data_IF_279250355575
#
_entry.id   IF_279250355575
#
_cell.length_a   1.000
_cell.length_b   1.000
_cell.length_c   1.000
_cell.angle_alpha   90.00
_cell.angle_beta   90.00
_cell.angle_gamma   90.00
#
_symmetry.space_group_name_H-M   'P 1'
#
loop_
_entity.id
_entity.type
_entity.pdbx_description
1 polymer ?
#
# COMPACT_ATOMS: atom_id res chain seq x y z
N UNK A 1 1.84 -7.18 -32.83
CA UNK A 1 2.80 -6.56 -32.20
C UNK A 1 3.90 -6.58 -33.29
N UNK A 2 4.72 -5.27 -33.60
CA UNK A 2 5.95 -5.93 -34.14
C UNK A 2 6.87 -6.61 -33.15
N UNK A 3 6.45 -8.04 -33.23
CA UNK A 3 7.25 -8.51 -32.40
C UNK A 3 9.25 -8.80 -32.32
N UNK A 4 9.44 -7.76 -33.29
CA UNK A 4 10.48 -7.59 -34.02
C UNK A 4 11.17 -6.30 -33.49
N UNK A 5 12.27 -6.29 -33.00
CA UNK A 5 12.67 -4.33 -32.49
C UNK A 5 13.51 -4.17 -34.17
N UNK A 6 12.96 -3.01 -34.13
CA UNK A 6 13.57 -2.77 -35.30
C UNK A 6 15.09 -2.73 -35.50
N UNK A 7 16.05 -2.46 -36.50
CA UNK A 7 17.45 -2.81 -36.57
C UNK A 7 17.96 -1.28 -36.56
N UNK A 8 18.50 -0.72 -35.94
CA UNK A 8 19.28 0.34 -35.74
C UNK A 8 19.20 1.24 -36.93
N UNK A 9 19.66 0.85 -38.14
CA UNK A 9 19.43 1.46 -39.34
C UNK A 9 17.99 1.90 -39.97
N UNK A 10 17.29 1.34 -39.67
CA UNK A 10 15.91 1.32 -39.71
C UNK A 10 14.86 2.41 -38.60
N UNK A 11 15.55 2.31 -37.71
CA UNK A 11 15.38 3.54 -36.45
C UNK A 11 15.37 5.28 -37.41
N UNK A 12 13.58 6.24 -37.23
CA UNK A 12 13.76 7.36 -37.77
C UNK A 12 14.55 8.41 -37.24
N UNK A 13 15.17 8.78 -38.23
CA UNK A 13 16.28 9.71 -37.51
C UNK A 13 16.05 10.72 -36.74
N UNK A 14 15.07 10.95 -35.57
CA UNK A 14 14.33 11.71 -34.86
C UNK A 14 14.60 11.11 -33.84
N UNK A 15 14.65 9.91 -33.50
CA UNK A 15 14.93 8.87 -32.88
C UNK A 15 16.60 8.45 -32.14
N UNK A 16 17.41 8.79 -33.31
CA UNK A 16 18.86 8.29 -32.93
C UNK A 16 19.88 8.47 -32.01
N UNK A 17 19.44 9.69 -31.33
CA UNK A 17 20.04 10.08 -30.52
C UNK A 17 20.43 9.17 -28.66
N UNK A 18 21.49 9.05 -28.71
CA UNK A 18 22.85 8.26 -27.77
C UNK A 18 21.68 7.75 -26.66
N UNK A 19 21.26 8.49 -26.18
CA UNK A 19 20.24 8.15 -24.86
C UNK A 19 19.06 7.20 -25.00
N UNK A 20 18.46 7.71 -26.63
CA UNK A 20 17.86 6.94 -26.87
C UNK A 20 18.01 5.03 -27.29
N UNK A 21 19.39 5.63 -27.94
CA UNK A 21 19.93 4.07 -29.02
C UNK A 21 20.28 3.56 -27.28
N UNK A 22 20.29 3.58 -26.05
CA UNK A 22 20.70 3.28 -25.56
C UNK A 22 19.96 2.82 -24.44
N UNK A 23 18.70 3.15 -24.63
CA UNK A 23 17.00 2.47 -24.23
C UNK A 23 16.55 1.27 -25.03
N UNK A 24 16.90 1.46 -25.89
CA UNK A 24 16.68 0.46 -27.18
C UNK A 24 17.65 -0.64 -26.96
N UNK A 25 18.97 -0.57 -26.86
CA UNK A 25 19.89 -1.91 -26.17
C UNK A 25 19.32 -2.41 -24.96
N UNK A 26 19.02 -1.42 -24.32
CA UNK A 26 18.34 -1.72 -23.12
C UNK A 26 17.20 -3.37 -23.10
N UNK A 27 16.30 -2.63 -23.99
CA UNK A 27 15.19 -3.51 -24.24
C UNK A 27 15.56 -4.87 -25.10
N UNK A 28 16.36 -4.29 -26.15
CA UNK A 28 17.06 -6.08 -26.67
C UNK A 28 17.49 -7.25 -25.58
N UNK A 29 18.31 -6.39 -24.51
CA UNK A 29 18.68 -7.16 -24.01
C UNK A 29 17.94 -8.02 -22.92
N UNK A 30 16.75 -7.29 -22.34
CA UNK A 30 15.64 -7.64 -21.75
C UNK A 30 14.75 -8.73 -22.45
N UNK A 31 14.48 -8.60 -23.68
CA UNK A 31 13.65 -8.96 -24.69
C UNK A 31 14.47 -10.49 -24.65
N UNK A 32 16.06 -10.43 -24.95
CA UNK A 32 17.21 -11.43 -25.06
C UNK A 32 16.69 -12.62 -24.05
N UNK A 33 16.54 -12.14 -22.87
CA UNK A 33 16.36 -12.68 -21.58
C UNK A 33 15.10 -13.51 -21.49
N UNK A 34 14.48 -13.09 -21.73
CA UNK A 34 12.85 -13.60 -21.63
C UNK A 34 12.35 -13.93 -23.02
N UNK A 35 13.50 -14.65 -24.31
CA UNK A 35 12.87 -14.39 -25.63
C UNK A 35 12.09 -15.67 -25.97
N UNK A 36 12.07 -16.88 -24.79
CA UNK A 36 11.29 -18.12 -25.09
C UNK A 36 10.45 -18.41 -23.57
N UNK A 37 9.89 -19.26 -23.44
CA UNK A 37 8.97 -19.82 -22.49
C UNK A 37 9.28 -20.25 -20.84
N UNK A 38 10.10 -20.82 -21.59
CA UNK A 38 11.83 -21.39 -20.83
C UNK A 38 12.52 -20.63 -19.90
N UNK A 39 13.08 -19.25 -20.93
CA UNK A 39 13.33 -18.39 -19.58
C UNK A 39 12.72 -17.92 -19.46
N UNK A 40 11.53 -17.14 -19.47
CA UNK A 40 10.26 -16.76 -18.64
C UNK A 40 10.02 -16.94 -17.50
N UNK A 41 9.85 -19.04 -17.74
CA UNK A 41 9.42 -19.45 -16.47
C UNK A 41 10.75 -19.32 -15.77
N UNK A 42 11.88 -19.53 -15.93
CA UNK A 42 13.05 -19.25 -15.05
C UNK A 42 13.12 -18.28 -14.19
N UNK A 43 12.30 -16.97 -14.88
CA UNK A 43 12.48 -16.27 -14.03
C UNK A 43 11.63 -15.59 -12.82
N UNK A 44 10.10 -16.45 -13.87
CA UNK A 44 9.18 -16.06 -12.83
C UNK A 44 9.17 -17.57 -11.33
N UNK A 45 9.54 -18.28 -11.50
CA UNK A 45 10.22 -19.59 -10.56
C UNK A 45 10.98 -18.89 -9.55
N UNK A 46 12.23 -18.16 -9.81
CA UNK A 46 13.00 -17.51 -9.09
C UNK A 46 12.61 -16.44 -8.69
N UNK A 47 11.63 -15.54 -9.07
CA UNK A 47 10.37 -14.46 -8.16
C UNK A 47 9.47 -15.18 -7.73
N UNK A 48 9.10 -16.52 -7.55
CA UNK A 48 8.34 -16.93 -7.19
C UNK A 48 8.95 -17.51 -5.70
N UNK A 49 10.03 -18.11 -5.28
CA UNK A 49 11.20 -18.63 -4.54
C UNK A 49 11.21 -17.46 -3.49
N UNK A 50 11.55 -16.08 -4.36
CA UNK A 50 12.23 -15.18 -3.17
C UNK A 50 10.70 -14.60 -2.99
N UNK A 51 9.38 -14.38 -3.52
CA UNK A 51 8.24 -14.42 -2.72
C UNK A 51 8.25 -15.39 -1.20
N UNK A 52 8.44 -16.52 -1.65
CA UNK A 52 7.98 -17.49 -0.82
C UNK A 52 8.85 -16.99 0.49
N UNK A 53 10.15 -16.43 0.05
CA UNK A 53 11.28 -16.28 1.24
C UNK A 53 10.31 -15.39 1.93
N UNK A 54 10.34 -14.11 1.02
CA UNK A 54 9.96 -12.98 1.61
C UNK A 54 8.47 -12.96 2.28
N UNK A 55 7.65 -14.07 2.33
CA UNK A 55 6.36 -13.89 3.33
C UNK A 55 6.49 -14.59 4.44
N UNK A 56 7.95 -15.70 4.66
CA UNK A 56 8.04 -16.13 5.99
C UNK A 56 8.89 -15.42 6.93
N UNK A 57 9.48 -14.56 6.26
CA UNK A 57 10.26 -13.11 6.90
C UNK A 57 9.23 -11.94 7.51
N UNK A 58 7.67 -11.72 6.76
CA UNK A 58 7.26 -10.81 6.74
C UNK A 58 6.56 -10.29 7.80
N UNK A 59 6.72 -9.05 8.30
CA UNK A 59 6.00 -8.29 9.32
C UNK A 59 4.22 -7.68 9.12
N UNK A 60 3.87 -8.09 10.25
CA UNK A 60 2.04 -7.35 10.00
C UNK A 60 2.29 -5.80 10.47
N UNK A 61 1.72 -5.09 9.37
CA UNK A 61 1.59 -3.87 9.33
C UNK A 61 0.77 -3.21 10.48
N UNK A 62 1.11 -2.15 11.29
CA UNK A 62 0.25 -2.11 12.95
C UNK A 62 -0.46 -1.07 12.40
N UNK A 63 -0.92 -1.22 11.55
CA UNK A 63 -1.91 -0.03 11.23
C UNK A 63 -2.09 0.26 8.68
N UNK A 64 -2.82 0.40 8.50
CA UNK A 64 -3.15 0.31 7.31
C UNK A 64 -3.40 1.76 7.00
N UNK A 65 -2.55 2.49 6.13
CA UNK A 65 -2.35 3.94 6.09
C UNK A 65 -1.79 4.58 5.03
N UNK A 66 -2.44 5.12 3.80
CA UNK A 66 -1.86 5.58 2.44
C UNK A 66 0.09 6.03 3.06
N UNK A 67 0.88 5.72 2.38
CA UNK A 67 2.16 5.97 1.85
C UNK A 67 2.72 6.76 0.91
N UNK A 68 2.89 7.98 0.95
CA UNK A 68 3.82 8.76 -0.39
C UNK A 68 4.95 8.59 -0.38
N UNK A 69 5.84 8.01 -0.90
CA UNK A 69 7.15 7.46 -0.98
C UNK A 69 7.57 8.15 -2.21
N UNK A 70 9.12 8.83 -2.00
CA UNK A 70 9.87 9.33 -3.38
C UNK A 70 10.26 8.53 -3.60
N UNK A 71 10.19 7.75 -4.87
CA UNK A 71 10.93 6.84 -5.25
C UNK A 71 10.42 6.31 -6.94
N UNK A 72 10.95 5.44 -7.81
CA UNK A 72 11.00 4.44 -8.76
C UNK A 72 9.64 3.53 -8.60
N UNK A 73 8.75 3.23 -9.40
CA UNK A 73 7.99 2.18 -9.13
C UNK A 73 8.33 0.89 -8.52
N UNK A 74 9.31 0.52 -9.35
CA UNK A 74 10.08 -0.79 -9.25
C UNK A 74 10.84 -1.25 -7.87
N UNK A 75 11.41 0.30 -8.02
CA UNK A 75 12.36 -0.01 -6.86
C UNK A 75 11.35 -0.01 -5.15
N UNK A 76 10.46 0.87 -5.32
CA UNK A 76 9.48 0.70 -3.82
C UNK A 76 8.88 -0.82 -3.81
N UNK A 77 8.32 -0.64 -4.98
CA UNK A 77 7.22 -1.86 -5.06
C UNK A 77 8.52 -3.36 -4.53
N UNK A 78 9.54 -3.71 -5.27
CA UNK A 78 10.56 -4.17 -4.51
C UNK A 78 10.62 -4.27 -3.20
N UNK A 79 11.31 -3.14 -2.86
CA UNK A 79 11.08 -2.86 -1.57
C UNK A 79 9.96 -3.53 -0.26
N UNK A 80 8.71 -2.86 -0.78
CA UNK A 80 7.09 -3.54 -0.37
C UNK A 80 6.81 -4.83 0.06
N UNK A 81 7.26 -5.52 -1.05
CA UNK A 81 7.23 -6.96 -1.45
C UNK A 81 8.38 -7.62 -0.73
N UNK A 82 9.30 -7.15 -0.36
CA UNK A 82 10.05 -8.12 0.72
C UNK A 82 9.83 -7.74 2.27
N UNK A 83 8.90 -6.36 2.69
CA UNK A 83 8.80 -6.31 3.80
C UNK A 83 7.28 -6.74 4.24
N UNK A 84 6.41 -7.22 3.35
CA UNK A 84 5.07 -7.11 3.50
C UNK A 84 4.47 -8.40 2.83
N UNK A 85 5.50 -9.22 2.20
CA UNK A 85 5.14 -10.64 1.58
C UNK A 85 4.36 -10.70 0.42
N UNK A 86 3.54 -9.86 0.04
CA UNK A 86 2.34 -9.69 -0.27
C UNK A 86 2.61 -9.52 -2.53
N UNK A 87 2.66 -9.86 -3.45
CA UNK A 87 2.20 -9.03 -4.36
C UNK A 87 1.55 -7.78 -4.83
N UNK A 88 2.11 -6.86 -5.00
CA UNK A 88 1.16 -5.73 -5.30
C UNK A 88 0.71 -5.40 -6.76
N UNK A 89 -0.49 -5.06 -7.26
CA UNK A 89 -0.78 -4.74 -8.28
C UNK A 89 -0.19 -3.70 -8.32
N UNK A 90 0.46 -2.65 -9.77
CA UNK A 90 1.22 -1.45 -9.99
C UNK A 90 0.42 -0.70 -11.32
N UNK A 91 0.28 0.26 -10.89
CA UNK A 91 -0.25 1.13 -12.62
C UNK A 91 0.59 1.43 -13.01
N UNK A 92 0.68 1.00 -14.37
CA UNK A 92 0.83 1.31 -15.93
C UNK A 92 -0.01 2.57 -15.91
N UNK A 93 0.74 3.98 -16.02
CA UNK A 93 0.05 4.92 -16.37
C UNK A 93 0.49 4.71 -18.24
N UNK A 94 -0.45 3.86 -18.50
CA UNK A 94 -0.40 3.79 -19.86
C UNK A 94 -1.10 4.61 -20.64
N UNK A 95 0.09 4.59 -21.69
CA UNK A 95 -1.02 5.20 -23.58
C UNK A 95 -2.06 4.69 -23.94
N UNK A 96 -3.18 5.39 -23.95
CA UNK A 96 -4.52 4.54 -24.42
C UNK A 96 -4.54 4.02 -26.07
N UNK A 97 -3.64 4.34 -26.46
CA UNK A 97 -3.57 3.71 -28.13
C UNK A 97 -2.65 2.86 -28.24
N UNK A 98 -1.44 2.75 -27.79
CA UNK A 98 0.03 2.24 -28.05
C UNK A 98 0.30 1.34 -26.86
N UNK A 99 0.55 -0.02 -26.77
CA UNK A 99 0.88 -0.39 -25.34
C UNK A 99 2.44 -0.29 -25.33
N UNK A 100 2.75 0.48 -24.47
CA UNK A 100 4.14 0.37 -23.66
C UNK A 100 4.70 1.49 -24.27
N UNK A 101 3.87 2.47 -24.67
CA UNK A 101 4.08 4.28 -25.24
C UNK A 101 5.17 3.80 -26.32
N UNK A 102 6.12 4.87 -26.13
CA UNK A 102 7.04 5.07 -27.25
C UNK A 102 8.53 4.56 -26.72
N UNK A 103 8.37 2.78 -26.14
CA UNK A 103 9.39 2.21 -25.48
C UNK A 103 10.39 1.63 -26.85
N UNK A 104 9.57 1.67 -27.50
CA UNK A 104 10.52 0.64 -28.79
C UNK A 104 11.29 1.74 -29.17
N UNK A 105 11.01 2.74 -29.24
CA UNK A 105 11.66 4.40 -29.48
C UNK A 105 12.82 4.64 -28.91
N UNK A 106 12.75 3.92 -27.33
CA UNK A 106 13.88 4.95 -26.74
C UNK A 106 12.88 5.74 -25.64
N UNK A 107 11.87 6.65 -25.77
CA UNK A 107 11.21 7.53 -25.31
C UNK A 107 10.96 7.02 -23.46
N UNK A 108 11.05 7.91 -23.00
CA UNK A 108 11.16 7.80 -20.96
C UNK A 108 9.68 8.34 -20.46
N UNK A 109 9.11 7.79 -20.52
CA UNK A 109 7.87 7.56 -18.85
C UNK A 109 8.06 6.21 -18.29
N UNK A 110 6.94 6.33 -17.17
CA UNK A 110 6.71 5.38 -16.40
C UNK A 110 6.57 4.02 -17.26
N UNK A 111 5.77 4.46 -18.40
CA UNK A 111 5.16 2.76 -18.93
C UNK A 111 6.09 2.37 -19.76
N UNK A 112 7.39 3.21 -20.62
CA UNK A 112 8.20 2.71 -21.03
C UNK A 112 9.43 2.07 -20.22
N UNK A 113 9.55 3.30 -19.05
CA UNK A 113 10.48 2.52 -17.80
C UNK A 113 9.99 1.01 -17.73
N UNK A 114 8.95 0.28 -17.41
CA UNK A 114 8.17 -0.88 -16.74
C UNK A 114 8.72 -1.67 -18.19
N UNK A 115 8.17 -1.41 -19.37
CA UNK A 115 8.56 -2.48 -19.81
C UNK A 115 10.13 -2.44 -20.43
N UNK A 116 10.62 -1.93 -20.09
CA UNK A 116 12.39 -1.99 -20.74
C UNK A 116 12.75 -3.11 -19.55
N UNK A 117 11.82 -3.18 -18.22
CA UNK A 117 12.22 -3.84 -16.95
C UNK A 117 11.73 -5.13 -16.57
N UNK A 118 10.71 -5.41 -17.58
CA UNK A 118 9.58 -6.70 -17.15
C UNK A 118 9.42 -7.61 -18.13
N UNK A 119 8.34 -8.11 -18.05
CA UNK A 119 7.72 -8.94 -19.52
C UNK A 119 6.52 -8.56 -19.94
N UNK A 120 5.82 -7.66 -19.41
CA UNK A 120 4.83 -6.94 -19.73
C UNK A 120 4.93 -7.01 -21.80
N UNK A 121 5.83 -6.63 -22.19
CA UNK A 121 6.00 -6.92 -23.68
C UNK A 121 5.01 -8.24 -24.26
N UNK A 122 5.18 -8.92 -23.31
CA UNK A 122 4.99 -10.69 -24.08
C UNK A 122 3.01 -10.85 -23.80
N UNK A 123 2.51 -9.79 -22.55
CA UNK A 123 1.06 -10.09 -22.37
C UNK A 123 0.33 -8.57 -22.95
N UNK A 124 0.40 -9.10 -24.38
CA UNK A 124 -0.68 -8.38 -25.25
C UNK A 124 -0.97 -8.96 -26.21
N UNK A 125 -2.25 -9.64 -25.80
CA UNK A 125 -2.67 -10.76 -27.02
C UNK A 125 -2.76 -10.04 -28.42
N UNK A 126 -3.34 -10.88 -29.46
CA UNK A 126 -3.27 -10.10 -30.63
C UNK A 126 -4.89 -9.61 -30.87
N UNK A 127 -5.60 -10.21 -29.51
CA UNK A 127 -6.75 -9.77 -30.20
C UNK A 127 -7.30 -8.51 -29.18
N UNK A 128 -6.60 -7.54 -28.58
CA UNK A 128 -6.11 -6.64 -28.19
C UNK A 128 -5.81 -5.52 -29.11
N UNK A 129 -5.04 -6.03 -30.06
CA UNK A 129 -4.37 -5.11 -31.33
C UNK A 129 -5.36 -4.82 -32.95
N UNK A 130 -5.43 -4.00 -33.01
CA UNK A 130 -5.89 -3.81 -34.31
C UNK A 130 -4.24 -3.97 -35.02
N UNK A 131 -4.17 -4.79 -35.91
CA UNK A 131 -3.17 -5.40 -36.91
C UNK A 131 -2.39 -3.69 -37.84
N UNK A 132 -3.65 -3.66 -38.64
CA UNK A 132 -3.02 -2.71 -39.26
C UNK A 132 -2.41 -1.22 -38.64
N UNK A 133 -3.02 -0.96 -38.07
CA UNK A 133 -2.82 0.86 -36.61
C UNK A 133 -1.53 0.09 -36.19
N UNK A 134 -0.96 -1.18 -35.77
CA UNK A 134 -0.18 -1.12 -34.72
C UNK A 134 -0.28 -0.43 -33.47
N UNK A 135 -1.98 -0.63 -32.88
CA UNK A 135 -2.66 0.33 -31.81
C UNK A 135 -3.80 -0.44 -31.37
N UNK A 136 -4.20 -0.08 -29.86
CA UNK A 136 -5.39 -1.66 -29.56
C UNK A 136 -6.52 -1.37 -30.31
N UNK A 137 -6.94 -1.86 -29.72
CA UNK A 137 -8.59 -2.26 -30.51
C UNK A 137 -9.16 -0.91 -29.84
N UNK A 138 -10.99 -0.75 -30.13
CA UNK A 138 -11.32 0.30 -29.33
C UNK A 138 -11.95 -0.10 -28.36
N UNK A 139 -12.25 -1.40 -28.09
CA UNK A 139 -12.75 -2.16 -26.57
C UNK A 139 -11.42 -1.92 -25.77
N UNK A 140 -10.12 -2.39 -26.15
CA UNK A 140 -9.04 -2.16 -25.37
C UNK A 140 -8.84 -1.02 -24.72
N UNK A 141 -8.93 0.27 -25.28
CA UNK A 141 -8.64 1.70 -25.47
C UNK A 141 -10.23 1.98 -24.75
N UNK A 142 -11.24 1.61 -24.68
CA UNK A 142 -12.37 2.23 -24.33
C UNK A 142 -12.34 1.71 -22.47
N UNK A 143 -11.38 0.20 -22.60
CA UNK A 143 -10.78 0.00 -21.36
C UNK A 143 -10.09 0.23 -20.30
N UNK A 144 -8.85 0.76 -20.97
CA UNK A 144 -7.84 1.14 -20.24
C UNK A 144 -8.01 3.11 -20.05
N UNK A 145 -9.28 3.25 -20.63
CA UNK A 145 -9.74 4.67 -20.25
C UNK A 145 -10.56 4.62 -19.16
N UNK A 146 -11.10 3.35 -18.97
CA UNK A 146 -12.13 3.76 -17.37
C UNK A 146 -13.36 3.83 -18.27
N UNK A 147 -14.09 4.04 -19.08
CA UNK A 147 -15.29 4.14 -19.94
C UNK A 147 -16.43 3.64 -19.46
N UNK A 148 -15.97 2.46 -18.77
CA UNK A 148 -17.12 1.04 -18.02
C UNK A 148 -16.83 1.26 -16.77
N UNK A 149 -16.19 1.99 -16.03
CA UNK A 149 -15.93 2.07 -14.87
C UNK A 149 -14.96 0.72 -14.17
N UNK A 150 -14.12 0.25 -15.01
CA UNK A 150 -13.27 -0.73 -14.66
C UNK A 150 -11.69 -0.49 -15.75
N UNK A 151 -10.29 -1.01 -15.20
CA UNK A 151 -9.63 -1.04 -15.81
C UNK A 151 -8.90 -2.16 -16.51
N UNK A 152 -7.91 -2.14 -17.03
CA UNK A 152 -7.37 -3.50 -17.71
C UNK A 152 -6.56 -4.07 -16.18
N UNK A 153 -6.49 -5.22 -15.67
CA UNK A 153 -6.03 -6.04 -14.68
C UNK A 153 -5.93 -7.52 -14.94
N UNK A 154 -4.46 -7.89 -14.66
CA UNK A 154 -4.17 -9.66 -14.78
C UNK A 154 -3.64 -10.14 -13.87
N UNK A 155 -4.44 -10.67 -12.72
CA UNK A 155 -4.29 -11.10 -11.65
C UNK A 155 -4.03 -12.48 -11.94
N UNK A 156 -4.16 -13.64 -13.31
CA UNK A 156 -3.75 -14.67 -13.33
C UNK A 156 -2.72 -15.02 -13.40
N UNK A 157 -1.60 -14.23 -14.05
CA UNK A 157 -0.21 -14.12 -14.36
C UNK A 157 0.52 -13.07 -13.94
N UNK A 158 1.19 -12.75 -12.87
CA UNK A 158 1.63 -11.86 -12.58
C UNK A 158 2.92 -11.69 -13.45
N UNK A 159 3.22 -10.35 -13.53
CA UNK A 159 4.48 -9.75 -14.36
C UNK A 159 5.57 -10.51 -13.60
N UNK A 160 6.90 -10.49 -14.17
CA UNK A 160 8.16 -10.47 -13.75
C UNK A 160 8.83 -9.24 -13.97
N UNK A 161 9.70 -8.71 -12.76
CA UNK A 161 10.93 -7.48 -12.79
C UNK A 161 12.31 -8.31 -12.41
N UNK A 162 13.02 -7.93 -13.55
CA UNK A 162 14.49 -8.65 -13.85
C UNK A 162 15.60 -7.23 -13.90
N UNK A 163 15.16 -5.78 -14.15
CA UNK A 163 16.05 -5.35 -13.88
C UNK A 163 15.20 -3.92 -13.06
N UNK A 164 16.28 -3.37 -12.55
CA UNK A 164 16.01 -1.87 -11.59
C UNK A 164 15.89 -0.74 -12.37
N UNK A 165 15.56 0.53 -11.75
CA UNK A 165 15.50 1.11 -12.30
C UNK A 165 16.68 2.41 -13.11
N UNK A 166 16.26 3.44 -14.31
CA UNK A 166 17.03 3.84 -14.75
C UNK A 166 17.99 4.72 -13.90
N UNK A 167 19.60 4.81 -14.22
CA UNK A 167 20.44 5.46 -13.63
C UNK A 167 21.05 6.23 -14.51
N UNK A 168 22.26 7.20 -13.64
CA UNK A 168 23.18 7.78 -14.87
C UNK A 168 24.52 6.69 -15.08
N UNK A 169 24.34 5.86 -14.75
CA UNK A 169 26.06 4.70 -15.13
C UNK A 169 25.69 4.54 -16.62
N UNK A 170 26.23 3.47 -16.92
CA UNK A 170 27.03 3.17 -18.09
C UNK A 170 25.83 2.67 -19.16
N UNK A 171 24.76 1.96 -19.04
CA UNK A 171 24.55 1.46 -19.59
C UNK A 171 22.69 1.47 -19.13
N UNK A 172 22.75 2.39 -17.67
CA UNK A 172 21.23 2.14 -17.32
C UNK A 172 20.48 0.92 -16.88
N UNK A 173 19.52 1.32 -16.00
CA UNK A 173 18.91 -0.55 -16.16
C UNK A 173 19.61 -1.71 -15.60
N UNK A 174 20.34 -1.65 -14.18
CA UNK A 174 21.26 -2.71 -13.60
C UNK A 174 20.01 -3.83 -13.74
N UNK A 175 20.73 -4.91 -14.12
CA UNK A 175 20.45 -6.49 -13.59
C UNK A 175 19.78 -7.08 -12.31
N UNK A 176 18.55 -6.97 -12.13
CA UNK A 176 18.55 -7.38 -10.51
C UNK A 176 19.55 -8.75 -10.32
N UNK A 177 19.93 -8.99 -9.31
CA UNK A 177 20.63 -10.20 -8.68
C UNK A 177 19.51 -11.23 -8.65
N UNK A 178 19.42 -12.50 -9.09
CA UNK A 178 18.38 -13.53 -8.35
C UNK A 178 17.76 -13.63 -7.40
N UNK A 179 18.16 -12.78 -6.48
CA UNK A 179 17.42 -12.83 -5.17
C UNK A 179 16.42 -11.45 -5.36
N UNK A 180 16.58 -10.78 -6.06
CA UNK A 180 15.53 -9.54 -6.36
C UNK A 180 14.78 -9.63 -7.18
N UNK A 181 14.81 -10.52 -7.98
CA UNK A 181 13.21 -10.76 -8.67
C UNK A 181 12.19 -10.54 -8.01
N UNK A 182 11.35 -9.99 -8.85
CA UNK A 182 9.82 -9.68 -7.85
C UNK A 182 8.64 -9.64 -8.92
N UNK A 183 7.50 -10.48 -8.47
CA UNK A 183 6.25 -10.44 -9.24
C UNK A 183 5.31 -8.98 -9.25
N UNK A 184 4.99 -8.60 -10.09
CA UNK A 184 3.66 -7.39 -9.72
C UNK A 184 2.66 -7.79 -10.71
N UNK A 185 1.03 -7.55 -10.34
CA UNK A 185 0.25 -7.19 -11.41
C UNK A 185 -0.13 -6.14 -12.03
N UNK A 186 -0.06 -6.44 -13.18
CA UNK A 186 -0.11 -5.06 -13.96
C UNK A 186 -1.76 -4.29 -13.80
N UNK A 187 -1.62 -3.21 -13.73
CA UNK A 187 -2.92 -2.08 -13.59
C UNK A 187 -2.67 -1.34 -14.73
N UNK A 188 -3.42 -1.52 -16.02
CA UNK A 188 -3.07 -0.54 -17.02
C UNK A 188 -3.82 0.82 -17.11
N UNK A 189 -3.55 1.68 -16.84
CA UNK A 189 -5.08 2.66 -16.87
C UNK A 189 -4.40 4.29 -17.50
N UNK A 190 -5.22 5.31 -18.47
CA UNK A 190 -4.89 5.45 -19.26
C UNK A 190 -5.55 7.14 -18.70
N UNK A 191 -4.46 8.05 -18.55
CA UNK A 191 -4.83 9.47 -18.17
C UNK A 191 -5.54 10.59 -19.24
N UNK A 192 -5.85 11.37 -18.99
CA UNK A 192 -6.40 12.47 -20.06
C UNK A 192 -4.67 13.20 -20.66
N UNK A 193 -4.70 13.07 -21.69
CA UNK A 193 -3.60 14.11 -22.46
C UNK A 193 -3.72 15.46 -22.48
N UNK A 194 -3.15 16.17 -21.89
CA UNK A 194 -3.89 17.66 -21.95
C UNK A 194 -2.69 18.30 -22.18
N UNK A 195 -1.40 17.77 -22.95
CA UNK A 195 -0.60 18.38 -23.87
C UNK A 195 -1.39 19.25 -24.97
N UNK A 196 -0.66 20.05 -25.76
CA UNK A 196 -1.02 21.22 -26.26
C UNK A 196 -1.93 21.98 -26.18
N UNK A 197 -2.79 22.12 -24.49
CA UNK A 197 -3.20 23.31 -24.15
C UNK A 197 -4.50 23.12 -23.77
N UNK A 198 -5.47 21.41 -23.51
CA UNK A 198 -6.37 20.70 -22.73
C UNK A 198 -6.49 21.00 -22.01
N UNK A 199 -8.11 21.11 -21.46
CA UNK A 199 -8.28 21.77 -19.76
C UNK A 199 -8.63 20.37 -19.08
N UNK A 200 -7.79 20.43 -18.05
CA UNK A 200 -8.04 19.47 -16.75
C UNK A 200 -9.47 19.10 -16.96
N UNK A 201 -9.94 17.82 -17.18
CA UNK A 201 -11.29 17.44 -16.60
C UNK A 201 -11.34 16.76 -15.68
N UNK A 202 -11.71 17.59 -14.15
CA UNK A 202 -12.40 16.84 -12.81
C UNK A 202 -13.05 15.25 -13.06
N UNK A 203 -14.15 15.36 -13.56
CA UNK A 203 -14.75 14.56 -14.04
C UNK A 203 -14.74 13.04 -14.82
N UNK A 204 -13.73 13.61 -15.63
CA UNK A 204 -12.71 12.08 -16.15
C UNK A 204 -11.94 11.80 -15.14
N UNK A 205 -11.09 12.45 -14.66
CA UNK A 205 -9.72 11.79 -14.08
C UNK A 205 -10.42 11.15 -12.88
N UNK A 206 -11.70 11.80 -12.30
CA UNK A 206 -12.46 11.09 -10.95
C UNK A 206 -12.58 9.69 -11.90
N UNK A 207 -13.58 9.55 -12.95
CA UNK A 207 -14.04 8.15 -13.52
C UNK A 207 -12.85 7.22 -13.60
N UNK A 208 -11.70 7.79 -14.10
CA UNK A 208 -10.88 7.10 -14.34
C UNK A 208 -10.01 6.38 -12.78
N UNK A 209 -9.82 7.02 -11.87
CA UNK A 209 -9.31 7.12 -10.58
C UNK A 209 -10.77 5.82 -9.99
N UNK A 210 -11.99 6.05 -10.18
CA UNK A 210 -12.45 5.37 -10.16
C UNK A 210 -12.22 3.87 -10.35
N UNK A 211 -12.52 3.67 -11.54
CA UNK A 211 -12.84 2.43 -12.00
C UNK A 211 -11.11 2.13 -11.72
N UNK A 212 -10.23 2.74 -11.43
CA UNK A 212 -8.50 1.89 -11.33
C UNK A 212 -9.10 1.39 -9.49
N UNK A 213 -9.66 1.80 -8.63
CA UNK A 213 -9.59 1.14 -7.40
C UNK A 213 -11.18 0.14 -6.84
N UNK A 214 -12.21 0.50 -8.17
CA UNK A 214 -13.27 -0.59 -8.18
C UNK A 214 -12.41 -1.87 -9.09
N UNK A 215 -11.65 -1.69 -9.74
CA UNK A 215 -10.75 -3.32 -10.69
C UNK A 215 -10.11 -3.61 -9.74
N UNK A 216 -9.67 -2.87 -9.25
CA UNK A 216 -8.80 -3.80 -7.45
C UNK A 216 -9.25 -4.40 -6.54
N UNK A 217 -10.71 -3.44 -6.29
CA UNK A 217 -11.56 -4.21 -5.59
C UNK A 217 -12.05 -5.54 -5.75
N UNK A 218 -12.39 -5.65 -7.26
CA UNK A 218 -13.43 -6.57 -7.75
C UNK A 218 -12.74 -7.95 -7.77
N UNK A 219 -11.41 -7.67 -7.76
CA UNK A 219 -10.49 -8.89 -8.30
C UNK A 219 -9.71 -9.34 -6.71
N UNK A 220 -10.24 -8.50 -5.69
CA UNK A 220 -9.54 -8.63 -4.36
C UNK A 220 -8.54 -8.49 -3.89
N UNK A 221 -7.90 -7.54 -4.97
CA UNK A 221 -6.63 -6.73 -4.79
C UNK A 221 -6.38 -5.56 -3.51
N UNK A 222 -5.55 -5.98 -2.30
CA UNK A 222 -5.34 -5.30 -1.13
C UNK A 222 -4.40 -4.54 -1.01
N UNK A 223 -3.18 -4.51 -2.16
CA UNK A 223 -2.22 -4.26 -1.91
C UNK A 223 -1.86 -3.48 -3.64
N UNK A 224 -1.35 -2.29 -3.62
CA UNK A 224 -1.15 -1.53 -4.45
C UNK A 224 -0.24 -0.37 -4.44
N UNK A 225 0.77 0.07 -5.53
CA UNK A 225 1.78 0.83 -5.69
C UNK A 225 0.70 1.97 -7.00
N UNK A 226 0.49 2.53 -6.88
CA UNK A 226 -0.23 3.85 -7.68
C UNK A 226 0.94 4.91 -8.14
N UNK A 227 1.20 6.11 -8.89
CA UNK A 227 2.14 6.80 -8.97
C UNK A 227 1.19 8.29 -8.90
N UNK A 228 1.25 9.40 -9.60
CA UNK A 228 1.57 10.52 -9.98
C UNK A 228 0.77 10.75 -11.18
N UNK A 229 -0.65 9.60 -11.33
CA UNK A 229 -1.50 9.56 -12.46
C UNK A 229 -1.70 10.88 -14.04
N UNK A 230 -0.97 10.50 -14.49
CA UNK A 230 -0.93 11.67 -16.24
C UNK A 230 -0.48 12.93 -15.53
N UNK A 231 0.62 13.19 -14.54
CA UNK A 231 1.09 14.23 -13.72
C UNK A 231 2.35 14.66 -14.73
N UNK A 232 2.97 13.62 -15.27
CA UNK A 232 4.20 13.96 -16.18
C UNK A 232 3.79 14.81 -17.28
N UNK A 233 3.68 13.72 -18.41
CA UNK A 233 4.09 13.97 -19.71
C UNK A 233 2.49 14.37 -20.23
N UNK A 234 1.74 13.79 -19.79
CA UNK A 234 0.60 14.56 -19.58
C UNK A 234 -0.29 16.05 -19.17
N UNK A 235 0.63 16.22 -18.87
CA UNK A 235 0.39 17.71 -17.95
C UNK A 235 -0.85 17.48 -16.67
N UNK A 236 -1.16 16.70 -16.49
CA UNK A 236 -2.29 16.45 -15.69
C UNK A 236 -1.79 17.19 -14.13
N UNK A 237 -2.73 18.55 -13.07
CA UNK A 237 -2.53 19.12 -11.72
C UNK A 237 -2.30 18.30 -10.93
N UNK A 238 -1.38 18.10 -10.34
CA UNK A 238 -0.60 16.77 -9.43
C UNK A 238 -1.83 17.55 -8.20
N UNK A 239 -1.83 18.31 -7.34
CA UNK A 239 -2.61 18.83 -6.50
C UNK A 239 -4.14 18.63 -6.69
N UNK A 240 -4.68 18.28 -7.95
CA UNK A 240 -6.66 18.14 -8.48
C UNK A 240 -6.45 16.48 -8.48
N UNK A 241 -5.04 15.85 -9.20
CA UNK A 241 -5.28 14.52 -9.17
C UNK A 241 -4.95 13.64 -7.60
N UNK A 242 -4.28 13.77 -6.63
CA UNK A 242 -4.05 13.86 -5.65
C UNK A 242 -5.45 13.69 -4.75
N UNK A 243 -6.14 15.05 -4.59
CA UNK A 243 -7.49 15.22 -4.17
C UNK A 243 -8.52 14.04 -4.55
N UNK A 244 -8.62 14.34 -5.80
CA UNK A 244 -9.24 13.11 -6.22
C UNK A 244 -8.82 11.40 -5.68
N UNK A 245 -7.85 11.13 -5.60
CA UNK A 245 -7.57 9.90 -5.23
C UNK A 245 -7.87 9.85 -4.20
N UNK A 246 -7.80 10.89 -2.96
CA UNK A 246 -7.92 10.82 -1.83
C UNK A 246 -9.49 10.58 -1.52
N UNK A 247 -10.51 11.30 -1.74
CA UNK A 247 -12.05 11.45 -2.52
C UNK A 247 -12.57 9.78 -2.58
N UNK A 248 -11.97 9.35 -3.27
CA UNK A 248 -11.88 8.01 -3.93
C UNK A 248 -11.58 7.22 -3.21
N UNK A 249 -10.47 7.06 -2.17
CA UNK A 249 -9.99 6.09 -1.56
C UNK A 249 -11.20 6.16 -0.29
N UNK A 250 -11.43 7.43 0.11
CA UNK A 250 -12.58 7.52 1.08
C UNK A 250 -13.87 6.55 1.27
N UNK A 251 -14.26 6.59 0.22
CA UNK A 251 -15.41 6.32 -0.31
C UNK A 251 -15.43 4.52 -0.36
N UNK A 252 -14.04 4.14 0.01
CA UNK A 252 -13.78 2.51 -0.40
C UNK A 252 -12.97 2.04 1.33
N UNK A 253 -13.52 2.64 1.89
CA UNK A 253 -12.76 1.96 3.72
C UNK A 253 -12.33 0.22 3.43
N UNK A 254 -11.74 0.20 4.12
CA UNK A 254 -11.21 -1.34 4.51
C UNK A 254 -11.04 -1.97 3.26
N UNK A 255 -11.45 -1.54 2.11
CA UNK A 255 -10.75 -2.44 1.28
C UNK A 255 -9.75 -2.49 0.46
N UNK A 256 -8.18 -2.06 1.23
CA UNK A 256 -7.25 -2.03 0.55
C UNK A 256 -6.49 -2.46 2.20
N UNK A 257 -5.47 -3.27 2.47
CA UNK A 257 -4.17 -3.11 3.79
C UNK A 257 -3.14 -2.10 3.18
N UNK A 258 -3.00 -1.75 1.91
CA UNK A 258 -1.51 -1.27 1.80
C UNK A 258 -1.88 -0.44 -0.10
N UNK A 259 -1.98 0.82 0.32
CA UNK A 259 -1.36 1.80 -0.73
C UNK A 259 -0.65 2.80 -0.72
N UNK A 260 0.41 2.93 -1.78
CA UNK A 260 1.51 3.19 -1.59
C UNK A 260 1.29 4.17 -2.87
N UNK A 261 1.81 5.54 -3.02
CA UNK A 261 2.06 6.27 -4.30
C UNK A 261 3.63 6.48 -4.09
N UNK A 262 3.81 5.53 -5.21
CA UNK A 262 5.62 5.84 -5.29
C UNK A 262 5.92 6.95 -6.46
N UNK A 263 6.40 7.73 -6.21
CA UNK A 263 6.05 9.04 -6.75
C UNK A 263 8.24 9.59 -6.95
N UNK A 264 8.42 9.21 -8.63
CA UNK A 264 10.03 9.73 -8.64
C UNK A 264 10.06 11.65 -8.99
N UNK A 265 10.52 11.32 -8.11
CA UNK A 265 11.07 13.15 -8.39
C UNK A 265 12.36 13.59 -7.86
N UNK A 266 13.63 13.91 -9.06
CA UNK A 266 14.82 13.94 -8.84
C UNK A 266 15.43 15.13 -8.18
N UNK A 267 14.27 16.21 -7.49
CA UNK A 267 14.78 17.35 -6.81
C UNK A 267 14.42 18.06 -7.65
N UNK A 268 14.54 18.34 -8.78
CA UNK A 268 14.20 19.06 -10.14
C UNK A 268 13.54 18.88 -11.07
N UNK A 269 12.28 20.01 -11.81
CA UNK A 269 11.49 20.36 -12.60
C UNK A 269 10.10 20.08 -11.55
N UNK A 270 9.26 20.11 -12.74
CA UNK A 270 7.59 19.79 -11.91
C UNK A 270 7.82 18.36 -10.68
N UNK A 271 7.48 19.49 -9.46
CA UNK A 271 7.07 18.34 -8.52
C UNK A 271 5.82 17.68 -7.98
N UNK A 272 5.75 16.82 -8.22
CA UNK A 272 4.69 15.60 -8.20
C UNK A 272 4.37 15.44 -6.88
N UNK A 273 5.88 15.23 -5.87
CA UNK A 273 5.68 14.55 -4.61
C UNK A 273 5.19 15.35 -3.50
N UNK A 274 5.49 16.57 -3.50
CA UNK A 274 4.85 17.25 -2.27
C UNK A 274 3.33 17.61 -2.45
N UNK A 275 2.81 18.05 -3.27
CA UNK A 275 1.24 17.68 -3.60
C UNK A 275 0.33 16.52 -3.40
N UNK A 276 1.28 15.34 -3.78
CA UNK A 276 0.44 13.77 -3.11
C UNK A 276 1.16 13.62 -1.85
N UNK A 277 2.01 13.64 -1.66
CA UNK A 277 2.61 13.84 -0.08
C UNK A 277 1.82 14.44 0.90
N UNK A 278 1.53 15.88 1.01
CA UNK A 278 0.49 16.57 1.63
C UNK A 278 -1.07 16.67 1.67
N UNK A 279 -1.31 15.68 0.50
CA UNK A 279 -3.19 15.75 0.66
C UNK A 279 -3.33 13.83 1.10
N UNK A 280 -2.45 13.29 0.63
CA UNK A 280 -2.53 11.35 0.59
C UNK A 280 -1.64 11.18 1.31
N UNK A 281 -0.71 11.31 2.11
CA UNK A 281 0.51 10.49 3.39
C UNK A 281 -0.32 10.29 4.86
N UNK A 282 -0.40 9.25 5.01
CA UNK A 282 -0.89 9.06 6.72
C UNK A 282 -2.40 8.82 6.40
N UNK A 283 -3.10 9.08 5.34
CA UNK A 283 -4.44 9.14 4.96
C UNK A 283 -5.09 7.91 5.23
N UNK A 284 -5.96 7.71 6.21
CA UNK A 284 -6.68 6.00 7.02
C UNK A 284 -7.14 5.20 5.81
N UNK A 285 -7.11 4.34 5.90
CA UNK A 285 -7.44 3.04 4.88
C UNK A 285 -8.49 1.99 5.51
N UNK A 286 -8.91 2.17 6.50
CA UNK A 286 -10.35 2.02 7.87
C UNK A 286 -11.00 2.78 8.01
N UNK A 287 -12.37 2.29 8.27
CA UNK A 287 -13.26 2.98 8.55
C UNK A 287 -13.50 3.28 9.77
N UNK A 288 -13.88 4.56 10.00
CA UNK A 288 -14.04 5.06 11.81
C UNK A 288 -14.52 3.83 12.80
N UNK A 289 -15.57 3.39 12.92
CA UNK A 289 -16.09 2.44 13.24
C UNK A 289 -15.00 1.17 13.60
N UNK A 290 -14.36 0.80 12.82
CA UNK A 290 -13.21 -0.27 12.80
C UNK A 290 -12.18 -0.09 13.55
N UNK A 291 -11.74 1.46 13.18
CA UNK A 291 -11.17 2.07 14.22
C UNK A 291 -11.68 2.30 15.00
N UNK A 292 -12.13 2.47 15.59
CA UNK A 292 -12.66 2.73 17.19
C UNK A 292 -12.53 1.39 18.07
N UNK A 293 -13.53 0.35 17.10
CA UNK A 293 -13.60 -1.19 17.61
C UNK A 293 -12.21 -1.59 18.17
N UNK A 294 -11.18 -1.68 16.90
CA UNK A 294 -9.50 -2.02 17.16
C UNK A 294 -8.56 -1.23 18.56
N UNK A 295 -9.21 0.78 18.30
CA UNK A 295 -8.55 1.06 19.93
C UNK A 295 -9.13 0.76 21.17
N UNK A 296 -10.39 0.60 21.18
CA UNK A 296 -10.88 -0.29 21.74
C UNK A 296 -10.36 -1.87 22.74
N UNK A 297 -10.30 -2.88 21.81
CA UNK A 297 -10.02 -3.97 21.47
C UNK A 297 -7.81 -3.79 22.27
N UNK A 298 -7.02 -2.78 21.60
CA UNK A 298 -5.89 -2.61 22.65
C UNK A 298 -5.87 -1.73 23.28
N UNK A 299 -7.04 -1.27 24.05
CA UNK A 299 -7.06 -0.33 25.13
C UNK A 299 -7.22 -1.78 26.18
N UNK A 300 -8.33 -2.47 26.02
CA UNK A 300 -8.53 -3.63 26.34
C UNK A 300 -7.59 -4.88 26.35
N UNK A 301 -6.34 -5.37 25.76
CA UNK A 301 -5.49 -5.64 25.65
C UNK A 301 -4.50 -5.34 27.31
N UNK A 302 -3.99 -3.79 26.58
CA UNK A 302 -3.25 -2.66 27.44
C UNK A 302 -3.43 -3.27 29.08
N UNK A 303 -5.20 -3.06 29.64
CA UNK A 303 -6.00 -2.67 30.40
C UNK A 303 -5.41 -4.13 31.43
N UNK A 304 -5.65 -5.57 30.71
CA UNK A 304 -5.24 -7.01 31.15
C UNK A 304 -4.07 -7.14 31.18
N UNK A 305 -3.02 -6.47 30.33
CA UNK A 305 -1.80 -6.85 30.70
C UNK A 305 -1.04 -5.90 32.28
N UNK A 306 -1.90 -4.88 32.13
CA UNK A 306 -1.58 -3.89 33.67
C UNK A 306 -2.19 -5.24 34.74
N UNK A 307 -3.23 -5.15 34.68
CA UNK A 307 -3.93 -6.00 35.56
C UNK A 307 -3.63 -7.47 35.85
N UNK A 308 -2.83 -7.93 34.81
CA UNK A 308 -1.99 -9.44 35.05
C UNK A 308 -0.72 -8.80 36.00
N UNK A 309 -0.02 -7.70 35.91
CA UNK A 309 1.13 -7.56 36.60
C UNK A 309 1.22 -8.09 38.12
N UNK A 310 2.23 -8.74 38.44
CA UNK A 310 2.32 -9.35 39.86
C UNK A 310 2.47 -8.24 40.51
N UNK A 311 3.02 -6.77 40.17
CA UNK A 311 2.92 -5.41 41.44
C UNK A 311 1.30 -5.62 42.04
N UNK A 312 0.29 -5.79 41.60
CA UNK A 312 -1.07 -6.00 42.21
C UNK A 312 -0.76 -7.11 43.22
N UNK A 313 -0.74 -8.11 42.98
CA UNK A 313 -0.33 -8.93 44.08
C UNK A 313 0.35 -8.99 45.52
N UNK A 314 1.16 -8.05 45.57
CA UNK A 314 1.68 -7.88 46.37
C UNK A 314 1.58 -6.30 47.46
N UNK A 315 0.33 -6.07 46.90
CA UNK A 315 -0.41 -4.56 47.66
C UNK A 315 -1.02 -5.16 49.05
N UNK A 316 -0.69 -4.11 49.91
CA UNK A 316 -1.09 -4.63 51.49
C UNK A 316 -0.30 -4.01 52.30
N UNK A 317 -0.42 -4.53 53.87
CA UNK A 317 0.49 -4.22 54.97
C UNK A 317 0.82 -5.27 55.40
N UNK A 318 2.37 -5.39 55.72
CA UNK A 318 2.65 -5.99 56.98
C UNK A 318 2.80 -5.84 58.15
N UNK A 319 2.67 -6.16 59.04
CA UNK A 319 2.65 -6.40 60.40
C UNK A 319 3.35 -7.70 60.72
N UNK A 320 4.35 -7.61 62.13
CA UNK A 320 5.18 -8.25 62.44
C UNK A 320 4.66 -9.67 62.71
N UNK A 321 4.86 -10.79 61.73
CA UNK A 321 4.16 -12.19 62.25
C UNK A 321 3.37 -12.21 61.32
N UNK A 322 2.67 -11.60 60.38
CA UNK A 322 1.15 -11.31 59.56
C UNK A 322 1.75 -10.14 58.69
N UNK A 323 1.47 -11.08 57.25
CA UNK A 323 1.60 -10.28 55.88
C UNK A 323 0.05 -10.58 55.33
N UNK A 324 -0.49 -9.15 55.38
CA UNK A 324 -1.86 -8.98 54.54
C UNK A 324 -1.89 -8.48 53.57
N UNK A 325 -0.59 -8.74 52.83
CA UNK A 325 -0.64 -7.94 51.18
C UNK A 325 -1.47 -9.32 50.30
N UNK A 326 -2.40 -8.98 49.87
CA UNK A 326 -2.93 -9.81 48.76
C UNK A 326 -3.41 -8.81 47.49
N UNK A 327 -4.07 -9.38 46.48
CA UNK A 327 -4.45 -8.75 45.26
C UNK A 327 -5.75 -8.40 45.80
N UNK A 328 -5.95 -6.74 45.23
CA UNK A 328 -6.70 -6.25 45.79
C UNK A 328 -8.68 -6.95 44.94
N UNK A 329 -9.76 -6.90 45.56
CA UNK A 329 -10.60 -7.68 45.23
C UNK A 329 -11.24 -6.89 43.77
N UNK A 330 -11.10 -5.95 43.70
CA UNK A 330 -11.81 -5.48 42.18
C UNK A 330 -10.61 -5.78 41.11
N UNK A 331 -9.57 -5.90 41.85
CA UNK A 331 -8.46 -6.39 40.72
C UNK A 331 -8.70 -8.06 40.33
N UNK A 332 -9.28 -8.91 40.90
CA UNK A 332 -9.53 -10.10 40.41
C UNK A 332 -10.56 -10.10 39.99
N UNK A 333 -11.82 -9.28 40.31
CA UNK A 333 -13.01 -9.02 39.75
C UNK A 333 -12.84 -8.67 37.91
N UNK A 334 -11.72 -7.45 37.85
CA UNK A 334 -11.82 -6.97 36.62
C UNK A 334 -10.68 -8.47 36.14
N UNK A 335 -9.89 -9.25 36.59
CA UNK A 335 -9.40 -10.00 35.78
C UNK A 335 -9.90 -11.06 35.35
N UNK A 336 -11.30 -11.49 36.49
CA UNK A 336 -12.03 -12.59 35.57
C UNK A 336 -12.55 -12.11 34.62
N UNK A 337 -13.42 -10.58 34.38
CA UNK A 337 -14.10 -10.47 33.29
C UNK A 337 -12.89 -10.01 31.71
N UNK A 338 -11.79 -9.61 32.03
CA UNK A 338 -11.09 -10.27 31.10
C UNK A 338 -10.94 -11.58 29.93
N UNK A 339 -11.21 -12.72 31.06
CA UNK A 339 -10.99 -13.97 30.78
C UNK A 339 -12.09 -14.27 30.17
N UNK A 340 -13.48 -13.37 30.15
CA UNK A 340 -14.94 -13.90 29.63
C UNK A 340 -14.95 -13.53 28.20
N UNK A 341 -15.75 -14.47 27.35
CA UNK A 341 -15.81 -14.73 25.75
C UNK A 341 -16.91 -13.67 25.95
N UNK A 342 -16.28 -12.58 26.10
CA UNK A 342 -17.58 -11.24 25.75
C UNK A 342 -16.91 -10.45 24.74
N UNK A 343 -17.91 -9.77 24.20
CA UNK A 343 -17.13 -8.55 22.65
C UNK A 343 -16.55 -7.06 23.87
N UNK A 344 -15.67 -6.76 22.92
CA UNK A 344 -14.93 -5.26 23.58
C UNK A 344 -15.73 -4.48 24.42
N UNK A 345 -16.95 -4.09 23.90
CA UNK A 345 -18.24 -3.05 24.55
C UNK A 345 -18.33 -3.52 25.81
N UNK A 346 -18.67 -4.72 25.71
CA UNK A 346 -19.22 -5.73 27.04
C UNK A 346 -18.07 -5.38 27.91
N UNK A 347 -17.13 -6.12 27.70
CA UNK A 347 -16.13 -6.26 28.47
C UNK A 347 -15.34 -4.99 28.99
N UNK A 348 -15.30 -3.64 28.36
CA UNK A 348 -15.30 -2.19 28.69
C UNK A 348 -16.38 -2.03 29.82
N UNK A 349 -17.67 -1.84 29.86
CA UNK A 349 -19.07 -1.62 30.54
C UNK A 349 -18.54 -2.79 31.79
N UNK A 350 -18.69 -3.90 31.81
CA UNK A 350 -18.19 -4.62 33.42
C UNK A 350 -17.04 -3.84 33.66
N UNK A 351 -15.66 -3.55 32.94
CA UNK A 351 -14.94 -3.40 33.66
C UNK A 351 -15.26 -1.64 34.52
N UNK A 352 -15.87 -0.99 33.78
CA UNK A 352 -16.08 0.66 34.06
C UNK A 352 -17.62 0.01 35.21
N UNK A 353 -18.16 -0.58 35.49
CA UNK A 353 -19.17 -1.12 36.26
C UNK A 353 -18.17 -1.23 37.39
N UNK A 354 -17.59 -2.29 37.65
CA UNK A 354 -16.59 -2.80 39.17
C UNK A 354 -15.97 -1.71 39.42
N UNK A 355 -15.13 -0.17 38.58
CA UNK A 355 -14.77 0.52 38.68
C UNK A 355 -15.44 1.44 39.43
N UNK A 356 -16.79 2.15 39.10
CA UNK A 356 -17.61 2.63 39.92
C UNK A 356 -18.11 2.16 40.58
N UNK A 357 -18.04 0.71 40.87
CA UNK A 357 -18.72 0.35 42.52
C UNK A 357 -17.73 0.14 43.67
N UNK A 358 -16.57 0.06 43.26
CA UNK A 358 -15.49 0.11 44.02
C UNK A 358 -15.26 1.50 44.68
N UNK A 359 -15.18 2.68 43.62
CA UNK A 359 -14.86 4.14 43.91
C UNK A 359 -16.27 4.48 45.09
N UNK A 360 -17.48 3.97 44.66
CA UNK A 360 -18.30 4.14 45.47
C UNK A 360 -17.99 3.85 47.19
N UNK A 361 -17.82 2.21 47.13
CA UNK A 361 -17.46 1.47 48.29
C UNK A 361 -16.06 1.04 48.24
N UNK A 362 -15.69 1.76 49.12
CA UNK A 362 -13.90 1.89 49.28
C UNK A 362 -14.01 0.94 50.75
N UNK A 363 -13.16 -0.28 50.50
CA UNK A 363 -12.88 -1.23 51.40
C UNK A 363 -12.28 -0.27 52.51
N UNK A 364 -12.58 -0.89 54.00
CA UNK A 364 -11.52 -0.45 55.21
C UNK A 364 -10.25 -0.32 54.93
N UNK A 365 -9.71 -1.40 54.24
CA UNK A 365 -7.79 -1.74 53.96
C UNK A 365 -8.09 -0.40 52.82
N UNK A 366 -8.36 -0.61 51.45
CA UNK A 366 -8.15 0.01 50.11
C UNK A 366 -8.13 1.54 50.35
N UNK A 367 -8.64 1.84 51.57
CA UNK A 367 -8.26 3.54 51.44
C UNK A 367 -7.01 4.24 51.65
N UNK A 368 -6.21 2.98 51.61
CA UNK A 368 -4.29 3.22 51.49
C UNK A 368 -3.63 2.74 50.23
N UNK A 369 -4.57 2.74 49.09
CA UNK A 369 -3.41 2.35 47.59
C UNK A 369 -4.04 3.41 46.70
N UNK A 370 -3.47 3.97 46.76
CA UNK A 370 -3.89 5.34 45.51
C UNK A 370 -3.54 4.79 44.32
N UNK A 371 -2.74 3.81 43.94
CA UNK A 371 -2.77 3.42 42.52
C UNK A 371 -3.27 2.89 42.03
N UNK A 372 -4.34 1.42 42.80
CA UNK A 372 -5.31 0.86 42.92
C UNK A 372 -6.93 1.70 42.61
N UNK A 373 -6.89 2.81 43.28
CA UNK A 373 -7.60 3.89 43.08
C UNK A 373 -7.93 4.68 41.98
N UNK A 374 -6.32 5.04 41.37
CA UNK A 374 -6.03 5.92 40.39
C UNK A 374 -6.38 4.90 38.98
N UNK A 375 -6.10 3.34 39.48
CA UNK A 375 -6.47 2.52 38.10
C UNK A 375 -8.24 2.92 37.45
N UNK A 376 -9.04 2.91 38.96
CA UNK A 376 -10.37 2.64 39.07
C UNK A 376 -11.04 4.11 38.06
N UNK A 377 -9.99 5.20 38.61
CA UNK A 377 -10.43 6.77 38.25
C UNK A 377 -10.18 6.83 36.92
N UNK A 378 -8.83 6.39 35.86
CA UNK A 378 -8.63 6.60 34.70
C UNK A 378 -9.80 5.19 33.87
N UNK A 379 -9.81 4.06 34.46
CA UNK A 379 -11.10 3.47 33.74
C UNK A 379 -12.47 3.84 33.52
N UNK A 380 -12.78 4.74 34.45
CA UNK A 380 -14.19 5.68 34.49
C UNK A 380 -14.11 6.62 33.56
N UNK A 381 -12.78 7.48 33.51
CA UNK A 381 -12.94 8.24 33.01
C UNK A 381 -12.40 8.77 31.50
N UNK A 382 -12.35 6.74 31.35
CA UNK A 382 -12.19 6.67 29.48
C UNK A 382 -13.57 7.11 28.53
N UNK A 383 -13.26 8.31 27.93
CA UNK A 383 -14.20 8.29 26.86
C UNK A 383 -14.12 7.74 25.67
N UNK A 384 -15.33 6.91 24.86
CA UNK A 384 -14.42 6.21 24.50
C UNK A 384 -14.50 7.18 22.86
N UNK A 385 -15.32 7.99 21.97
CA UNK A 385 -15.02 9.08 21.57
C UNK A 385 -13.93 9.98 21.36
N UNK A 386 -12.64 9.56 22.45
CA UNK A 386 -11.28 10.22 22.30
C UNK A 386 -10.52 9.11 22.51
N UNK A 387 -10.60 7.91 22.11
CA UNK A 387 -10.29 6.60 22.37
C UNK A 387 -8.60 6.97 21.49
N UNK A 388 -7.53 7.39 21.85
CA UNK A 388 -5.97 7.37 21.22
C UNK A 388 -5.17 7.10 21.56
N UNK A 389 -3.98 6.99 21.23
CA UNK A 389 -2.58 5.90 21.61
C UNK A 389 -2.15 6.86 22.53
N UNK A 390 -2.44 8.13 23.33
CA UNK A 390 -2.06 8.19 24.61
C UNK A 390 -3.13 8.06 25.33
N UNK A 391 -4.37 8.09 25.38
CA UNK A 391 -5.47 7.28 26.30
C UNK A 391 -4.96 5.70 26.11
N UNK A 392 -4.34 4.74 25.29
CA UNK A 392 -4.03 3.56 25.41
C UNK A 392 -2.60 3.37 26.46
N UNK A 393 -1.75 4.28 26.26
CA UNK A 393 -0.55 3.98 27.01
C UNK A 393 -0.52 4.40 27.98
N UNK A 394 -1.62 4.93 28.87
CA UNK A 394 -1.98 5.80 30.17
C UNK A 394 -1.88 4.54 31.11
N UNK A 395 -2.42 3.23 30.22
CA UNK A 395 -2.49 2.02 30.91
C UNK A 395 -1.27 1.20 31.13
N UNK A 396 -0.22 1.60 30.83
CA UNK A 396 1.13 0.72 30.86
C UNK A 396 1.66 1.31 32.10
N UNK A 397 1.33 0.08 33.26
CA UNK A 397 2.59 0.17 34.21
C UNK A 397 2.69 -0.68 34.63
#
# INVERSE_FOLDING_TARGET
MPRILLEEKDVDINFQQAELKKRRDVLRDTLTKLDNEEKRSHYRSAAQANLQRWKKAASIPSASRVRVLQGDWGDITLQLTKEEGQIYAVLNMANAYTPGGGYLEGLIAQEENMYRRTDCHFFISDDEMNAEKTRYTKEMTTLINGEEGKVYLDTTTPRVCIKGKETTQAMGYEDLGNDNYFLFYELRSAADDLRGGHLFNKESMRKKIAAQLDTLKSHGIRHVVLSAFGCGAFNNPPEEVAALYREELEKRPDQFDSVVFAIYYPGYGKDNYTPFSQILHDLPLTSTQQKENLNLATLLETIAENLNSKSWDTKGYAVPFFDFRKTPKGIEEMRAVCNKPLDPLSKYKELKTIAEFRLAHPPLFTKRDNSVRDLYLHIVEIDLNELNESVIASFQF
#
